data_IF_172172327447
#
_entry.id   IF_172172327447
#
_cell.length_a   1.000
_cell.length_b   1.000
_cell.length_c   1.000
_cell.angle_alpha   90.00
_cell.angle_beta   90.00
_cell.angle_gamma   90.00
#
_symmetry.space_group_name_H-M   'P 1'
#
loop_
_entity.id
_entity.type
_entity.pdbx_description
1 polymer ?
#
# COMPACT_ATOMS: atom_id res chain seq x y z
N UNK A 1 -13.05 33.87 -11.28
CA UNK A 1 -13.78 33.17 -12.32
C UNK A 1 -13.78 31.99 -12.34
N UNK A 2 -15.07 31.48 -11.73
CA UNK A 2 -15.94 29.70 -12.24
C UNK A 2 -14.87 28.62 -11.18
N UNK A 3 -14.95 28.08 -10.21
CA UNK A 3 -16.62 27.56 -10.01
C UNK A 3 -17.13 26.56 -11.07
N UNK A 4 -17.05 25.10 -10.97
CA UNK A 4 -17.79 24.12 -11.60
C UNK A 4 -17.42 23.04 -10.48
N UNK A 5 -18.13 22.49 -9.51
CA UNK A 5 -19.38 21.97 -9.54
C UNK A 5 -18.52 20.46 -10.07
N UNK A 6 -18.71 19.22 -8.73
CA UNK A 6 -19.69 18.19 -8.50
C UNK A 6 -20.47 16.98 -9.52
N UNK A 7 -20.01 16.03 -9.63
CA UNK A 7 -20.79 14.87 -9.21
C UNK A 7 -20.79 13.41 -8.62
N UNK A 8 -21.57 13.50 -7.71
CA UNK A 8 -21.56 12.68 -6.78
C UNK A 8 -22.76 11.34 -7.70
N UNK A 9 -22.49 10.08 -7.62
CA UNK A 9 -23.11 8.91 -7.82
C UNK A 9 -22.94 8.08 -6.73
N UNK A 10 -24.21 8.06 -5.60
CA UNK A 10 -24.20 7.27 -4.69
C UNK A 10 -25.68 5.85 -5.33
N UNK A 11 -25.33 4.79 -5.09
CA UNK A 11 -25.94 3.57 -4.65
C UNK A 11 -26.92 2.78 -5.98
N UNK A 12 -27.07 1.90 -5.94
CA UNK A 12 -28.23 0.81 -5.67
C UNK A 12 -27.57 -0.44 -5.26
N UNK A 13 -27.94 -0.61 -4.12
CA UNK A 13 -28.36 -1.95 -3.45
C UNK A 13 -29.82 -2.70 -3.69
N UNK A 14 -28.98 -3.64 -4.37
CA UNK A 14 -29.96 -4.98 -4.37
C UNK A 14 -29.92 -6.27 -3.27
N UNK A 15 -30.25 -6.34 -2.45
CA UNK A 15 -30.22 -7.66 -0.95
C UNK A 15 -31.09 -8.49 -1.24
N UNK A 16 -31.49 -9.43 -0.71
CA UNK A 16 -31.84 -10.57 -0.97
C UNK A 16 -31.61 -11.98 -0.85
N UNK A 17 -30.82 -12.62 0.48
CA UNK A 17 -31.54 -12.88 1.71
C UNK A 17 -32.14 -14.39 1.84
N UNK A 18 -31.13 -15.28 2.81
CA UNK A 18 -32.01 -16.66 2.79
C UNK A 18 -30.34 -17.26 3.14
N UNK A 19 -29.98 -17.54 4.77
CA UNK A 19 -30.80 -17.85 5.75
C UNK A 19 -31.61 -19.38 5.68
N UNK A 20 -31.09 -20.17 6.28
CA UNK A 20 -30.72 -20.85 7.76
C UNK A 20 -30.05 -22.04 7.80
N UNK A 21 -29.28 -22.49 8.73
CA UNK A 21 -29.34 -23.12 9.82
C UNK A 21 -29.87 -24.84 9.74
N UNK A 22 -28.74 -25.68 10.70
CA UNK A 22 -29.45 -26.91 11.60
C UNK A 22 -30.09 -27.80 10.12
N UNK A 23 -29.02 -29.02 10.68
CA UNK A 23 -29.11 -29.96 11.87
C UNK A 23 -30.53 -30.83 11.78
N UNK A 24 -30.36 -32.16 11.33
CA UNK A 24 -30.79 -33.48 11.88
C UNK A 24 -32.18 -33.89 10.98
N UNK A 25 -32.62 -34.84 10.73
CA UNK A 25 -33.14 -36.03 11.65
C UNK A 25 -32.88 -36.79 11.84
N UNK A 26 -32.85 -37.71 12.46
CA UNK A 26 -32.45 -39.18 12.24
C UNK A 26 -33.63 -40.46 12.45
N UNK A 27 -33.02 -41.49 11.00
CA UNK A 27 -33.78 -42.58 11.43
C UNK A 27 -34.55 -42.63 10.61
N UNK A 28 -35.51 -43.98 9.51
CA UNK A 28 -35.97 -45.19 10.47
C UNK A 28 -35.45 -46.22 9.22
N UNK A 29 -34.92 -47.35 9.90
CA UNK A 29 -35.57 -48.97 9.22
C UNK A 29 -35.50 -49.02 7.82
N UNK A 30 -35.09 -49.83 7.21
CA UNK A 30 -35.30 -51.32 7.21
C UNK A 30 -34.39 -52.53 6.89
N UNK A 31 -34.07 -53.03 7.78
CA UNK A 31 -33.86 -54.88 6.95
C UNK A 31 -32.39 -55.48 6.36
N UNK A 32 -31.56 -55.87 7.21
CA UNK A 32 -31.04 -57.26 6.93
C UNK A 32 -30.04 -57.63 5.53
N UNK A 33 -28.62 -58.00 4.97
CA UNK A 33 -28.56 -59.01 4.45
C UNK A 33 -27.44 -58.11 3.73
N UNK A 34 -25.86 -58.63 4.01
CA UNK A 34 -25.13 -59.84 3.76
C UNK A 34 -24.35 -59.37 2.22
N UNK A 35 -22.94 -59.09 2.87
CA UNK A 35 -21.78 -59.96 1.76
C UNK A 35 -21.78 -58.88 1.02
N UNK A 36 -20.34 -58.33 0.57
CA UNK A 36 -19.69 -58.01 -0.26
C UNK A 36 -19.01 -56.62 -0.62
N UNK A 37 -17.67 -56.86 -0.27
CA UNK A 37 -16.76 -55.48 -0.03
C UNK A 37 -16.96 -55.15 -1.92
N UNK A 38 -17.67 -53.82 -2.11
CA UNK A 38 -17.61 -53.07 -3.38
C UNK A 38 -16.78 -51.91 -3.54
N UNK A 39 -15.59 -51.81 -3.87
CA UNK A 39 -14.72 -50.73 -3.98
C UNK A 39 -15.66 -49.54 -4.49
N UNK A 40 -15.40 -48.47 -3.24
CA UNK A 40 -16.01 -46.83 -4.26
C UNK A 40 -14.93 -46.91 -4.98
N UNK A 41 -15.76 -46.52 -6.10
CA UNK A 41 -14.67 -45.91 -7.38
C UNK A 41 -14.95 -43.93 -7.27
N UNK A 42 -14.00 -43.66 -6.06
CA UNK A 42 -13.86 -42.31 -6.05
C UNK A 42 -13.93 -42.23 -7.84
N UNK A 43 -14.47 -40.67 -8.17
CA UNK A 43 -14.28 -40.37 -9.37
C UNK A 43 -12.86 -39.76 -9.65
N UNK A 44 -11.78 -40.15 -10.06
CA UNK A 44 -10.63 -39.87 -10.41
C UNK A 44 -10.80 -38.99 -11.22
N UNK A 45 -10.49 -37.49 -9.99
CA UNK A 45 -10.59 -36.39 -11.27
C UNK A 45 -9.25 -36.36 -11.91
N UNK A 46 -9.10 -35.61 -13.30
CA UNK A 46 -8.29 -35.44 -14.11
C UNK A 46 -7.35 -34.56 -13.63
N UNK A 47 -6.34 -34.97 -13.32
CA UNK A 47 -5.20 -34.32 -12.17
C UNK A 47 -4.63 -35.57 -11.35
N UNK A 48 -4.65 -36.14 -10.57
CA UNK A 48 -4.60 -37.79 -9.85
C UNK A 48 -3.55 -38.63 -10.02
N UNK A 49 -4.02 -38.69 -11.43
CA UNK A 49 -3.14 -40.21 -12.22
C UNK A 49 -1.63 -39.78 -13.10
N UNK A 50 -0.49 -40.20 -12.70
CA UNK A 50 0.65 -39.36 -13.62
C UNK A 50 0.60 -39.82 -15.00
N UNK A 51 -0.75 -40.43 -15.15
CA UNK A 51 -0.73 -40.75 -17.33
C UNK A 51 -1.91 -39.82 -17.32
N UNK A 52 -1.96 -38.52 -16.32
CA UNK A 52 -3.17 -37.80 -16.95
C UNK A 52 -2.42 -36.62 -17.24
N UNK A 53 -1.02 -36.42 -16.97
CA UNK A 53 -0.19 -35.27 -17.31
C UNK A 53 0.60 -35.69 -18.47
N UNK A 54 0.51 -36.73 -19.30
CA UNK A 54 0.45 -37.23 -20.40
C UNK A 54 -0.24 -36.16 -21.38
N UNK A 55 -1.51 -36.13 -20.94
CA UNK A 55 -2.24 -35.22 -21.93
C UNK A 55 -1.62 -33.98 -21.92
N UNK A 56 -1.53 -33.11 -20.82
CA UNK A 56 -0.81 -31.80 -21.02
C UNK A 56 0.51 -31.35 -21.65
N UNK A 57 1.19 -33.24 -21.28
CA UNK A 57 2.54 -33.26 -22.18
C UNK A 57 2.22 -33.14 -23.89
N UNK A 58 1.38 -33.98 -24.26
CA UNK A 58 0.79 -33.87 -25.91
C UNK A 58 -0.16 -32.75 -26.21
N UNK A 59 -0.56 -31.75 -25.36
CA UNK A 59 -1.03 -30.24 -25.62
C UNK A 59 -0.35 -29.46 -25.56
N UNK A 60 0.80 -29.51 -24.82
CA UNK A 60 1.90 -28.72 -25.00
C UNK A 60 2.67 -28.91 -25.99
N UNK A 61 2.64 -29.59 -26.60
CA UNK A 61 4.05 -30.33 -27.82
C UNK A 61 3.77 -29.40 -29.27
N UNK A 62 3.12 -28.38 -29.42
CA UNK A 62 2.99 -27.58 -30.36
C UNK A 62 2.75 -25.99 -30.10
N UNK A 63 3.75 -25.55 -29.05
CA UNK A 63 3.07 -24.08 -28.88
C UNK A 63 3.56 -23.58 -27.80
N UNK A 64 4.96 -24.09 -26.85
CA UNK A 64 5.96 -23.36 -25.88
C UNK A 64 7.67 -23.52 -26.88
N UNK A 65 8.29 -22.67 -27.01
CA UNK A 65 9.44 -22.13 -27.37
C UNK A 65 10.03 -22.30 -26.18
N UNK A 66 11.27 -23.41 -26.12
CA UNK A 66 11.30 -23.68 -24.58
C UNK A 66 12.04 -22.56 -23.97
N UNK A 67 11.98 -22.08 -22.98
CA UNK A 67 12.64 -21.54 -22.13
C UNK A 67 13.95 -21.33 -22.57
N UNK A 68 14.94 -21.41 -23.12
CA UNK A 68 16.17 -21.51 -23.66
C UNK A 68 16.33 -21.17 -25.33
N UNK A 69 15.39 -21.73 -26.28
CA UNK A 69 14.61 -21.03 -27.36
C UNK A 69 14.22 -19.41 -27.03
N UNK A 70 13.91 -19.07 -25.96
CA UNK A 70 13.49 -17.48 -25.69
C UNK A 70 14.39 -16.97 -25.56
N UNK A 71 15.51 -17.61 -24.24
CA UNK A 71 16.66 -16.72 -24.08
C UNK A 71 17.62 -16.30 -25.12
N UNK A 72 17.66 -17.64 -25.96
CA UNK A 72 18.45 -17.60 -27.53
C UNK A 72 17.74 -16.53 -28.05
N UNK A 73 16.42 -16.57 -28.27
CA UNK A 73 16.08 -14.47 -29.33
C UNK A 73 16.47 -13.90 -28.40
N UNK A 74 16.37 -13.67 -27.27
CA UNK A 74 16.41 -12.20 -26.35
C UNK A 74 17.70 -12.09 -26.55
N UNK A 75 18.66 -12.82 -26.36
CA UNK A 75 19.91 -12.95 -27.08
C UNK A 75 20.32 -12.21 -28.22
N UNK A 76 19.63 -12.67 -29.09
CA UNK A 76 19.78 -12.63 -30.82
C UNK A 76 19.75 -11.04 -30.55
N UNK A 77 18.04 -10.34 -29.71
CA UNK A 77 17.86 -9.41 -30.11
C UNK A 77 18.62 -8.19 -29.39
N UNK A 78 19.37 -8.32 -28.20
CA UNK A 78 20.29 -7.87 -27.62
C UNK A 78 21.32 -7.49 -28.33
N UNK A 79 22.00 -8.51 -29.08
CA UNK A 79 23.32 -8.73 -30.10
C UNK A 79 23.07 -7.27 -31.15
N UNK A 80 21.52 -7.57 -31.32
CA UNK A 80 20.97 -6.57 -32.85
C UNK A 80 21.34 -5.19 -32.31
N UNK A 81 20.72 -4.97 -31.56
CA UNK A 81 20.81 -3.77 -30.83
C UNK A 81 21.76 -3.22 -29.81
N UNK A 82 22.85 -3.63 -29.59
CA UNK A 82 23.92 -3.94 -29.53
C UNK A 82 24.93 -2.90 -30.60
N UNK A 83 24.61 -3.73 -31.85
CA UNK A 83 25.36 -3.14 -32.65
C UNK A 83 24.78 -1.72 -33.47
N UNK A 84 23.46 -1.58 -33.18
CA UNK A 84 22.86 0.26 -33.26
C UNK A 84 23.09 1.24 -32.17
N UNK A 85 23.94 0.44 -30.93
CA UNK A 85 24.28 1.34 -30.23
C UNK A 85 25.47 1.90 -30.45
N UNK A 86 25.24 3.28 -31.08
CA UNK A 86 26.38 3.82 -31.83
C UNK A 86 26.48 5.16 -30.64
N UNK A 87 25.34 5.52 -29.52
CA UNK A 87 25.49 6.74 -29.39
C UNK A 87 25.64 6.68 -27.58
N UNK A 88 25.30 5.24 -26.91
CA UNK A 88 25.04 5.02 -25.60
C UNK A 88 26.68 4.38 -24.83
N UNK A 89 27.63 4.25 -25.90
CA UNK A 89 29.21 4.11 -24.76
C UNK A 89 29.55 5.25 -25.02
N UNK A 90 29.74 6.02 -25.04
CA UNK A 90 30.13 7.64 -25.03
C UNK A 90 29.41 8.30 -23.96
N UNK A 91 27.69 8.32 -24.16
CA UNK A 91 27.37 8.99 -23.14
C UNK A 91 27.18 8.34 -21.98
N UNK A 92 26.54 6.69 -22.06
CA UNK A 92 26.98 6.41 -20.39
C UNK A 92 27.78 6.60 -19.81
N UNK A 93 29.06 6.47 -20.15
CA UNK A 93 30.91 6.55 -19.64
C UNK A 93 30.32 8.11 -18.99
N UNK A 94 30.06 9.10 -19.80
CA UNK A 94 29.85 10.15 -19.25
C UNK A 94 28.75 10.83 -18.33
N UNK A 95 27.64 10.04 -18.53
CA UNK A 95 26.77 9.59 -17.41
C UNK A 95 27.04 8.97 -16.20
N UNK A 96 27.25 8.08 -16.30
CA UNK A 96 28.08 7.45 -14.57
C UNK A 96 28.68 7.97 -14.32
N UNK A 97 30.00 9.22 -14.86
CA UNK A 97 30.69 10.22 -14.28
C UNK A 97 29.71 11.30 -13.35
N UNK A 98 28.90 11.25 -13.91
CA UNK A 98 27.95 12.67 -13.43
C UNK A 98 27.34 11.89 -12.41
N UNK A 99 26.65 10.49 -12.49
CA UNK A 99 25.86 10.20 -11.68
C UNK A 99 26.83 10.22 -9.79
N UNK A 100 27.99 9.41 -10.12
CA UNK A 100 29.23 9.01 -8.90
C UNK A 100 28.81 10.47 -7.85
N UNK A 101 28.35 11.63 -8.28
CA UNK A 101 28.59 12.95 -7.28
C UNK A 101 26.77 13.31 -7.42
N UNK A 102 25.88 12.64 -7.13
CA UNK A 102 24.61 13.03 -6.87
C UNK A 102 24.21 12.34 -5.38
N UNK A 103 23.00 12.88 -5.26
CA UNK A 103 22.43 12.84 -3.42
C UNK A 103 21.13 12.80 -3.60
N UNK A 104 20.39 11.66 -3.99
CA UNK A 104 19.21 11.24 -4.11
C UNK A 104 18.17 11.45 -2.62
N UNK A 105 17.78 12.54 -2.44
CA UNK A 105 16.76 13.08 -1.31
C UNK A 105 15.41 12.10 -1.86
N UNK A 106 14.76 11.73 -1.14
CA UNK A 106 13.38 11.15 -1.40
C UNK A 106 12.95 11.38 -0.38
N UNK A 107 12.45 11.09 1.17
CA UNK A 107 11.69 11.14 2.39
C UNK A 107 12.23 11.58 3.13
N UNK A 108 13.76 11.91 3.12
CA UNK A 108 14.50 12.84 3.88
C UNK A 108 13.59 14.69 3.96
N UNK A 109 13.20 15.06 2.98
CA UNK A 109 12.84 16.14 2.68
C UNK A 109 11.35 16.32 3.82
N UNK A 110 10.71 15.25 4.06
CA UNK A 110 9.08 15.04 4.76
C UNK A 110 10.02 14.70 6.17
N UNK A 111 10.84 14.06 6.15
CA UNK A 111 11.30 13.27 7.77
C UNK A 111 11.69 14.13 8.55
N UNK A 112 12.83 15.55 7.96
CA UNK A 112 13.64 16.14 8.28
C UNK A 112 12.54 17.26 8.99
N UNK A 113 11.85 17.98 9.07
CA UNK A 113 10.76 18.50 9.32
C UNK A 113 10.18 18.54 10.35
N UNK A 114 9.27 17.09 10.28
CA UNK A 114 8.91 15.96 11.07
C UNK A 114 9.31 16.12 12.47
N UNK A 115 10.68 16.03 13.00
CA UNK A 115 11.35 16.15 13.91
C UNK A 115 11.68 17.19 14.77
N UNK A 116 10.25 18.44 14.03
CA UNK A 116 9.79 19.65 15.13
C UNK A 116 8.75 19.27 15.89
N UNK A 117 8.01 18.26 15.46
CA UNK A 117 6.46 17.22 15.91
C UNK A 117 6.83 16.27 16.18
N UNK A 118 7.78 15.23 16.03
CA UNK A 118 7.93 14.09 16.92
C UNK A 118 9.74 13.83 17.11
N UNK A 119 10.16 14.52 18.21
CA UNK A 119 11.65 14.17 18.27
C UNK A 119 11.74 12.29 18.38
N UNK A 120 10.89 11.76 19.11
CA UNK A 120 11.28 10.32 18.99
C UNK A 120 11.70 9.85 17.93
N UNK A 121 11.50 10.04 16.26
CA UNK A 121 12.31 9.81 15.21
C UNK A 121 13.47 9.65 15.39
N UNK A 122 13.97 10.66 15.94
CA UNK A 122 15.90 10.54 16.02
C UNK A 122 16.25 9.73 17.08
N UNK A 123 15.18 8.98 18.36
CA UNK A 123 15.19 8.64 19.22
C UNK A 123 15.97 9.16 20.50
N UNK A 124 15.23 10.60 19.82
CA UNK A 124 15.25 11.08 21.44
C UNK A 124 14.36 11.51 22.04
N UNK A 125 13.98 11.23 23.63
CA UNK A 125 12.71 11.33 24.21
C UNK A 125 12.14 12.86 25.05
N UNK A 126 12.29 14.07 23.64
CA UNK A 126 11.83 15.36 23.81
C UNK A 126 10.46 14.94 23.47
N UNK A 127 9.39 16.31 24.33
CA UNK A 127 8.50 16.74 23.47
C UNK A 127 8.39 17.78 21.90
N UNK A 128 7.38 17.34 21.32
CA UNK A 128 7.23 18.06 20.42
C UNK A 128 6.73 19.52 20.28
N UNK A 129 7.15 20.29 19.67
CA UNK A 129 6.87 22.15 19.58
C UNK A 129 5.41 22.17 20.20
N UNK A 130 4.73 21.12 19.55
CA UNK A 130 2.76 21.31 20.05
C UNK A 130 2.39 21.16 21.08
N UNK A 131 3.22 20.17 21.65
CA UNK A 131 3.39 19.63 23.07
C UNK A 131 3.36 20.27 24.11
N UNK A 132 4.83 20.92 23.59
CA UNK A 132 5.31 22.01 24.37
C UNK A 132 4.74 23.49 24.42
N UNK A 133 3.93 23.60 23.64
CA UNK A 133 3.05 24.61 23.66
C UNK A 133 1.53 24.54 24.85
N UNK A 134 1.19 23.19 24.94
CA UNK A 134 -0.04 22.72 25.14
C UNK A 134 0.58 22.47 26.75
N UNK A 135 2.03 22.54 26.85
CA UNK A 135 2.16 22.39 29.22
C UNK A 135 1.97 23.62 29.08
N UNK A 136 2.78 25.12 28.52
CA UNK A 136 2.73 26.13 28.63
C UNK A 136 1.30 26.72 28.53
N UNK A 137 0.22 26.27 27.91
CA UNK A 137 -1.06 26.80 27.50
C UNK A 137 -2.01 26.38 28.73
N UNK A 138 -1.28 24.70 29.36
CA UNK A 138 -2.20 24.20 30.35
C UNK A 138 -1.82 25.27 31.95
N UNK A 139 -0.59 25.86 31.65
CA UNK A 139 -0.54 26.57 33.05
C UNK A 139 -1.30 27.78 33.05
N UNK A 140 -1.89 28.11 32.23
CA UNK A 140 -2.71 29.50 32.04
C UNK A 140 -4.21 29.02 32.56
N UNK A 141 -5.28 29.76 33.05
CA UNK A 141 -6.88 29.60 33.76
C UNK A 141 -7.56 29.69 31.78
N UNK A 142 -8.46 28.74 32.18
CA UNK A 142 -9.23 28.07 31.03
C UNK A 142 -9.88 29.25 29.41
N UNK A 143 -10.10 30.52 30.64
CA UNK A 143 -10.52 31.58 29.48
C UNK A 143 -9.49 32.27 28.73
N UNK A 144 -8.34 32.44 29.41
CA UNK A 144 -7.26 33.41 28.47
C UNK A 144 -6.52 32.02 27.78
N UNK A 145 -6.47 30.69 28.38
CA UNK A 145 -6.16 29.71 27.40
C UNK A 145 -6.96 29.83 25.96
N UNK A 146 -7.70 29.51 25.76
CA UNK A 146 -8.73 29.82 24.09
C UNK A 146 -8.29 31.05 23.37
N UNK A 147 -8.19 32.35 24.21
CA UNK A 147 -7.66 33.78 23.09
C UNK A 147 -6.45 33.24 22.92
N UNK A 148 -5.00 32.69 23.84
CA UNK A 148 -3.57 32.22 23.41
C UNK A 148 -3.70 31.59 22.18
N UNK A 149 -4.36 30.57 22.71
CA UNK A 149 -4.09 29.78 21.42
C UNK A 149 -5.05 29.51 19.98
N UNK A 150 -5.60 30.80 19.88
CA UNK A 150 -6.51 31.30 18.81
C UNK A 150 -5.27 32.26 18.01
N UNK A 151 -4.42 32.68 18.77
CA UNK A 151 -3.20 34.38 18.31
C UNK A 151 -1.84 33.20 18.49
N UNK A 152 -1.58 32.13 17.75
CA UNK A 152 -0.21 31.71 17.53
C UNK A 152 0.14 32.22 16.63
N UNK A 153 1.72 32.93 16.61
CA UNK A 153 2.34 33.47 16.07
C UNK A 153 3.66 32.75 15.71
N UNK A 154 3.94 32.58 14.13
CA UNK A 154 5.19 31.24 13.82
C UNK A 154 6.45 32.35 13.50
N UNK A 155 7.28 32.28 13.87
CA UNK A 155 8.47 33.06 13.44
C UNK A 155 9.59 32.40 13.29
N UNK A 156 10.84 33.03 12.98
CA UNK A 156 12.51 32.12 12.10
C UNK A 156 12.39 31.69 11.14
N UNK A 157 13.45 31.40 10.76
CA UNK A 157 13.55 30.55 9.66
C UNK A 157 12.85 29.05 9.65
N UNK A 158 12.67 28.32 10.19
CA UNK A 158 11.99 27.15 10.66
C UNK A 158 10.05 27.25 9.68
N UNK A 159 9.79 28.65 9.94
CA UNK A 159 8.37 29.20 9.20
C UNK A 159 8.30 28.92 8.26
N UNK A 160 9.28 29.10 7.20
CA UNK A 160 9.70 28.83 5.96
C UNK A 160 9.46 27.97 5.44
N UNK A 161 9.78 26.66 6.29
CA UNK A 161 9.17 25.12 5.49
C UNK A 161 7.66 25.02 4.71
N UNK A 162 7.78 24.54 3.76
CA UNK A 162 6.79 24.51 3.27
C UNK A 162 5.36 23.46 3.80
N UNK A 163 4.21 23.86 3.80
CA UNK A 163 3.02 23.56 4.40
C UNK A 163 3.25 23.35 6.40
N UNK A 164 4.32 24.40 6.75
CA UNK A 164 4.79 24.74 8.01
C UNK A 164 3.67 24.87 9.07
N UNK A 165 2.89 25.93 8.94
CA UNK A 165 1.72 26.27 9.10
C UNK A 165 0.12 25.83 9.18
N UNK A 166 -0.11 24.70 8.18
CA UNK A 166 -0.86 23.46 8.56
C UNK A 166 -1.17 22.62 8.80
N UNK A 167 0.52 22.18 8.69
CA UNK A 167 0.75 20.88 9.85
C UNK A 167 0.65 21.09 11.38
N UNK A 168 0.89 22.75 11.77
CA UNK A 168 0.92 23.07 12.76
C UNK A 168 -0.51 23.17 13.76
N UNK A 169 -1.50 24.05 12.69
CA UNK A 169 -2.67 24.32 13.17
C UNK A 169 -3.57 22.22 13.17
N UNK A 170 -2.89 21.99 12.25
CA UNK A 170 -3.74 20.39 12.64
C UNK A 170 -3.80 19.64 13.54
N UNK A 171 -2.53 19.80 14.20
CA UNK A 171 -1.87 19.08 15.37
C UNK A 171 -2.40 19.74 16.52
N UNK A 172 -2.77 21.10 16.54
CA UNK A 172 -3.30 22.03 17.55
C UNK A 172 -4.77 21.35 17.58
N UNK A 173 -5.47 21.39 16.23
CA UNK A 173 -6.78 21.47 16.05
C UNK A 173 -7.39 19.57 16.91
N UNK A 174 -6.36 18.76 16.89
CA UNK A 174 -6.06 17.71 17.35
C UNK A 174 -6.12 17.76 19.20
N UNK A 175 -5.58 18.50 19.11
CA UNK A 175 -5.43 18.92 20.81
C UNK A 175 -6.80 18.86 21.65
N UNK A 176 -7.04 20.51 20.95
CA UNK A 176 -8.27 21.53 21.17
C UNK A 176 -9.76 20.99 20.79
N UNK A 177 -11.05 21.13 21.89
CA UNK A 177 -11.81 20.99 21.44
C UNK A 177 -12.25 21.45 19.94
N UNK A 178 -13.48 20.72 19.25
CA UNK A 178 -13.59 21.79 18.17
C UNK A 178 -14.23 23.32 17.84
N UNK A 179 -14.49 23.52 18.71
CA UNK A 179 -15.17 24.66 19.25
C UNK A 179 -14.42 25.77 19.40
N UNK A 180 -13.19 25.58 19.13
CA UNK A 180 -12.19 26.68 19.04
C UNK A 180 -11.39 26.54 17.32
N UNK A 181 -11.34 28.36 17.24
CA UNK A 181 -11.19 28.57 15.84
C UNK A 181 -9.24 28.86 16.15
N UNK A 182 -8.89 27.74 16.10
CA UNK A 182 -7.14 27.34 16.12
C UNK A 182 -6.98 26.96 14.26
#
# INVERSE_FOLDING_TARGET
MHLLFELGLEKKKSGGNGGSASGGPQKRSSTKGASGGGQEEEEEGFGDAEGDWDVYRKVSKDGWESEAELEQELAEVNRILSQYDSRDSDAASEQMEQDWNQLHFAVDQARVPELLFQPSLMGECSAGIVEVLEDVLNAYPWEERKRLAENCLITGGLSRIPGMVGRFRKELRTIYPAEWDV
#
